data_IF_275659679302
#
_entry.id   IF_275659679302
#
_cell.length_a   1.000
_cell.length_b   1.000
_cell.length_c   1.000
_cell.angle_alpha   90.00
_cell.angle_beta   90.00
_cell.angle_gamma   90.00
#
_symmetry.space_group_name_H-M   'P 1'
#
loop_
_entity.id
_entity.type
_entity.pdbx_description
1 polymer ?
#
# COMPACT_ATOMS: atom_id res chain seq x y z
N UNK A 1 6.23 -6.68 -0.89
CA UNK A 1 6.43 -7.38 0.36
C UNK A 1 7.59 -7.49 1.34
N UNK A 2 6.90 -6.92 2.41
CA UNK A 2 8.15 -6.33 3.47
C UNK A 2 8.35 -7.32 4.62
N UNK A 3 9.45 -7.29 5.30
CA UNK A 3 9.91 -8.24 6.20
C UNK A 3 9.22 -7.27 7.63
N UNK A 4 8.97 -7.47 8.81
CA UNK A 4 8.89 -6.47 9.81
C UNK A 4 10.00 -6.97 11.02
N UNK A 5 10.40 -6.48 11.49
CA UNK A 5 12.11 -6.74 12.61
C UNK A 5 12.09 -7.74 13.64
N UNK A 6 10.66 -8.23 13.39
CA UNK A 6 10.86 -9.76 14.22
C UNK A 6 10.54 -10.92 12.83
N UNK A 7 11.12 -10.72 11.82
CA UNK A 7 10.88 -11.66 10.49
C UNK A 7 9.67 -11.74 10.07
N UNK A 8 8.30 -11.93 10.60
CA UNK A 8 7.21 -11.57 9.62
C UNK A 8 6.58 -10.88 8.50
N UNK A 9 6.52 -10.87 7.57
CA UNK A 9 5.78 -10.93 6.74
C UNK A 9 4.90 -9.79 6.67
N UNK A 10 4.78 -8.48 5.82
CA UNK A 10 3.78 -7.68 6.24
C UNK A 10 3.75 -7.25 4.46
N UNK A 11 2.41 -7.22 4.04
CA UNK A 11 1.49 -6.93 2.60
C UNK A 11 1.85 -5.12 2.68
N UNK A 12 2.25 -4.34 1.57
CA UNK A 12 2.60 -3.07 1.46
C UNK A 12 1.84 -3.26 0.39
N UNK A 13 1.63 -1.70 0.00
CA UNK A 13 0.51 -0.62 -1.17
C UNK A 13 -0.28 -1.88 -2.20
N UNK A 14 -1.48 -1.30 -1.15
CA UNK A 14 -2.87 -1.15 -1.37
C UNK A 14 -3.07 -0.59 -2.30
N UNK A 15 -2.39 -0.03 -3.49
CA UNK A 15 -3.20 1.04 -4.58
C UNK A 15 -3.70 0.49 -5.56
N UNK A 16 -3.86 -0.52 -5.77
CA UNK A 16 -4.48 -1.54 -6.96
C UNK A 16 -5.48 -2.42 -6.44
N UNK A 17 -5.54 -2.12 -5.12
CA UNK A 17 -6.55 -3.56 -4.50
C UNK A 17 -8.25 -2.82 -5.23
N UNK A 18 -9.15 -3.28 -5.00
CA UNK A 18 -10.21 -3.27 -5.58
C UNK A 18 -11.22 -4.22 -4.41
N UNK A 19 -12.31 -3.15 -4.10
CA UNK A 19 -13.42 -3.41 -2.67
C UNK A 19 -14.35 -4.11 -3.70
N UNK A 20 -15.21 -3.23 -4.88
CA UNK A 20 -16.28 -3.37 -5.44
C UNK A 20 -16.25 -4.85 -6.23
N UNK A 21 -15.91 -5.25 -6.34
CA UNK A 21 -15.87 -6.79 -7.01
C UNK A 21 -17.32 -7.51 -7.07
N UNK A 22 -17.67 -8.04 -5.73
CA UNK A 22 -18.82 -7.94 -5.23
C UNK A 22 -19.94 -7.14 -5.90
N UNK A 23 -20.08 -6.27 -6.12
CA UNK A 23 -20.88 -5.08 -6.22
C UNK A 23 -21.17 -4.84 -7.97
N UNK A 24 -20.04 -4.92 -9.48
CA UNK A 24 -20.51 -5.14 -10.07
C UNK A 24 -21.19 -6.34 -10.70
N UNK A 25 -21.69 -5.96 -11.72
CA UNK A 25 -23.46 -7.30 -12.04
C UNK A 25 -22.35 -8.39 -12.15
N UNK A 26 -21.42 -8.54 -12.36
CA UNK A 26 -20.48 -9.97 -13.18
C UNK A 26 -19.75 -10.33 -12.26
N UNK A 27 -19.47 -9.47 -11.16
CA UNK A 27 -18.69 -9.95 -9.92
C UNK A 27 -17.14 -9.58 -10.78
N UNK A 28 -16.76 -8.76 -11.60
CA UNK A 28 -15.55 -8.51 -12.25
C UNK A 28 -14.92 -7.00 -12.36
N UNK A 29 -14.29 -6.63 -12.47
CA UNK A 29 -13.25 -5.51 -13.31
C UNK A 29 -12.44 -6.09 -14.18
N UNK A 30 -12.52 -4.56 -15.38
CA UNK A 30 -11.39 -4.40 -16.16
C UNK A 30 -10.67 -3.46 -16.39
N UNK A 31 -9.68 -3.41 -15.00
CA UNK A 31 -8.78 -2.48 -15.01
C UNK A 31 -7.28 -2.98 -15.54
N UNK A 32 -6.59 -2.56 -16.47
CA UNK A 32 -5.21 -3.62 -17.41
C UNK A 32 -3.93 -3.14 -16.52
N UNK A 33 -3.85 -3.65 -15.05
CA UNK A 33 -2.65 -3.04 -13.90
C UNK A 33 -2.22 -4.24 -13.19
N UNK A 34 -0.56 -3.85 -12.72
CA UNK A 34 -0.04 -4.30 -12.29
C UNK A 34 1.35 -4.85 -12.99
N UNK A 35 2.30 -5.67 -12.57
CA UNK A 35 3.61 -6.08 -12.82
C UNK A 35 3.66 -7.18 -13.84
N UNK A 36 3.73 -6.91 -15.24
CA UNK A 36 3.19 -8.14 -16.75
C UNK A 36 3.37 -9.35 -15.96
N UNK A 37 4.76 -10.06 -15.59
CA UNK A 37 4.82 -11.30 -14.87
C UNK A 37 4.49 -11.74 -13.74
N UNK A 38 3.35 -11.11 -13.24
CA UNK A 38 2.70 -11.51 -12.30
C UNK A 38 1.22 -11.47 -12.66
N UNK A 39 0.87 -10.88 -13.90
CA UNK A 39 -0.27 -10.85 -14.20
C UNK A 39 -0.91 -12.34 -14.46
N UNK A 40 -2.21 -12.30 -14.42
CA UNK A 40 -2.97 -13.77 -14.12
C UNK A 40 -3.64 -13.52 -16.14
N UNK A 41 -3.48 -14.84 -17.15
CA UNK A 41 -3.78 -14.96 -18.34
C UNK A 41 -5.55 -14.14 -18.73
N UNK A 42 -6.61 -14.09 -17.72
CA UNK A 42 -7.72 -13.64 -18.04
C UNK A 42 -7.37 -12.19 -17.84
N UNK A 43 -6.09 -11.14 -17.37
CA UNK A 43 -6.08 -10.06 -17.12
C UNK A 43 -5.21 -9.60 -18.40
N UNK A 44 -4.36 -10.53 -18.69
CA UNK A 44 -3.64 -10.74 -20.10
C UNK A 44 -4.92 -10.32 -21.31
N UNK A 45 -5.65 -11.09 -21.20
CA UNK A 45 -6.28 -11.59 -22.53
C UNK A 45 -7.73 -9.91 -22.37
N UNK A 46 -7.43 -9.60 -21.29
CA UNK A 46 -8.99 -8.17 -20.95
C UNK A 46 -9.96 -8.84 -20.81
N UNK A 47 -10.30 -9.64 -20.50
CA UNK A 47 -12.05 -10.70 -20.19
C UNK A 47 -12.73 -10.19 -19.02
N UNK A 48 -11.78 -9.43 -17.99
CA UNK A 48 -12.30 -8.99 -16.95
C UNK A 48 -11.60 -10.10 -15.58
N UNK A 49 -11.37 -9.64 -14.57
CA UNK A 49 -11.13 -10.57 -13.54
C UNK A 49 -11.52 -10.53 -12.50
N UNK A 50 -11.34 -11.15 -11.18
CA UNK A 50 -11.64 -11.14 -9.84
C UNK A 50 -10.74 -11.66 -9.42
N UNK A 51 -10.73 -12.19 -7.90
CA UNK A 51 -10.12 -12.82 -6.33
C UNK A 51 -9.15 -13.72 -7.33
N UNK A 52 -9.91 -14.64 -8.52
CA UNK A 52 -8.71 -15.65 -8.58
C UNK A 52 -7.56 -15.40 -8.95
N UNK A 53 -7.36 -13.83 -9.89
CA UNK A 53 -5.97 -13.54 -10.06
C UNK A 53 -4.80 -13.37 -9.06
N UNK A 54 -5.39 -12.92 -7.97
CA UNK A 54 -4.74 -12.88 -6.87
C UNK A 54 -4.14 -13.95 -6.38
N UNK A 55 -4.80 -15.34 -6.72
CA UNK A 55 -4.24 -16.47 -6.68
C UNK A 55 -2.69 -17.23 -7.64
N UNK A 56 -3.27 -16.72 -9.41
CA UNK A 56 -2.06 -16.92 -9.75
C UNK A 56 -0.88 -15.52 -9.48
N UNK A 57 -1.14 -14.56 -8.75
CA UNK A 57 0.12 -13.70 -8.81
C UNK A 57 0.69 -14.39 -7.17
N UNK A 58 -0.29 -14.96 -6.34
CA UNK A 58 0.57 -15.80 -5.98
C UNK A 58 1.39 -16.94 -6.01
N UNK A 59 0.78 -17.55 -7.26
CA UNK A 59 1.79 -19.00 -7.59
C UNK A 59 2.69 -18.31 -8.58
N UNK A 60 2.86 -16.82 -8.82
CA UNK A 60 4.05 -16.66 -9.63
C UNK A 60 5.40 -16.27 -8.43
N UNK A 61 4.90 -15.66 -7.42
CA UNK A 61 5.57 -15.38 -6.29
C UNK A 61 6.26 -16.66 -5.55
N UNK A 62 5.10 -18.09 -5.55
CA UNK A 62 5.52 -19.11 -4.79
C UNK A 62 6.92 -19.52 -5.66
N UNK A 63 6.30 -19.30 -6.73
CA UNK A 63 7.86 -19.98 -8.24
C UNK A 63 9.42 -19.06 -8.00
N UNK A 64 8.69 -18.13 -7.80
CA UNK A 64 9.78 -17.23 -7.69
C UNK A 64 10.93 -17.44 -6.46
N UNK A 65 10.09 -17.47 -5.44
CA UNK A 65 10.62 -17.91 -3.98
C UNK A 65 11.59 -19.38 -4.19
N UNK A 66 10.82 -20.14 -4.56
CA UNK A 66 11.62 -21.36 -4.72
C UNK A 66 12.74 -21.67 -5.53
N UNK A 67 12.65 -20.98 -7.02
CA UNK A 67 13.51 -20.88 -8.24
C UNK A 67 14.48 -19.75 -8.02
N UNK A 68 13.95 -18.88 -7.46
CA UNK A 68 15.32 -17.20 -8.14
C UNK A 68 14.78 -16.69 -9.13
N UNK A 69 13.67 -17.52 -10.13
CA UNK A 69 13.42 -17.06 -11.51
C UNK A 69 11.93 -16.93 -11.38
N UNK A 70 11.37 -15.78 -12.52
CA UNK A 70 9.75 -15.97 -12.84
C UNK A 70 9.20 -16.93 -13.73
N UNK A 71 8.14 -17.58 -13.93
CA UNK A 71 7.64 -19.09 -14.52
C UNK A 71 7.48 -19.01 -16.31
N UNK A 72 7.23 -17.55 -16.20
CA UNK A 72 6.93 -16.53 -17.33
C UNK A 72 7.64 -15.27 -17.90
N UNK A 73 8.71 -15.14 -18.23
CA UNK A 73 9.36 -13.80 -18.62
C UNK A 73 10.48 -14.27 -19.93
N UNK A 74 10.25 -13.11 -20.57
CA UNK A 74 10.99 -12.79 -21.78
C UNK A 74 11.68 -11.01 -21.76
N UNK A 75 12.33 -11.22 -22.73
CA UNK A 75 12.99 -9.52 -23.36
C UNK A 75 11.82 -8.64 -23.34
N UNK A 76 11.26 -8.97 -24.07
CA UNK A 76 9.65 -8.51 -24.53
C UNK A 76 8.49 -8.44 -23.94
N UNK A 77 7.66 -7.07 -23.63
CA UNK A 77 6.33 -7.41 -22.66
C UNK A 77 5.26 -8.54 -23.23
N UNK A 78 5.23 -8.00 -24.90
CA UNK A 78 4.37 -8.64 -25.60
C UNK A 78 4.82 -10.36 -25.50
N UNK A 79 6.04 -10.72 -25.71
CA UNK A 79 6.56 -12.34 -25.63
C UNK A 79 5.73 -12.51 -24.08
N UNK A 80 6.38 -11.87 -23.02
CA UNK A 80 6.14 -12.27 -22.14
C UNK A 80 4.14 -12.50 -21.52
N UNK A 81 3.85 -11.81 -22.17
CA UNK A 81 2.36 -11.89 -22.00
C UNK A 81 1.81 -13.18 -23.02
N UNK A 82 2.60 -13.60 -24.08
CA UNK A 82 2.48 -14.84 -24.96
C UNK A 82 2.72 -15.98 -24.01
N UNK A 83 4.00 -16.00 -23.45
CA UNK A 83 4.55 -17.22 -22.70
C UNK A 83 3.22 -17.33 -21.53
N UNK A 84 2.88 -16.15 -20.51
CA UNK A 84 1.32 -16.16 -19.54
C UNK A 84 0.46 -16.90 -20.19
N UNK A 85 -0.32 -16.58 -22.04
CA UNK A 85 -1.00 -17.11 -22.27
C UNK A 85 -0.89 -18.98 -22.49
N UNK A 86 0.01 -19.02 -23.10
CA UNK A 86 0.11 -20.08 -24.24
C UNK A 86 1.46 -21.15 -23.75
N UNK A 87 2.18 -20.60 -23.15
CA UNK A 87 3.53 -21.48 -22.61
C UNK A 87 3.19 -22.77 -21.26
N UNK A 88 3.60 -23.87 -21.92
CA UNK A 88 3.13 -24.63 -20.56
C UNK A 88 4.69 -24.35 -19.74
N UNK A 89 3.82 -24.60 -18.13
CA UNK A 89 4.91 -24.16 -16.88
C UNK A 89 6.12 -25.49 -17.07
N UNK A 90 7.13 -24.87 -17.04
CA UNK A 90 8.09 -25.66 -16.97
C UNK A 90 8.10 -26.01 -15.13
N UNK A 91 8.43 -26.86 -14.86
CA UNK A 91 8.46 -28.06 -13.11
C UNK A 91 10.19 -28.20 -13.09
N UNK A 92 11.08 -27.54 -11.88
CA UNK A 92 12.18 -28.27 -11.89
C UNK A 92 11.85 -29.31 -10.72
N UNK A 93 13.00 -30.43 -11.45
CA UNK A 93 12.88 -31.63 -10.51
C UNK A 93 13.34 -31.38 -9.02
N UNK A 94 13.91 -30.44 -8.76
CA UNK A 94 14.73 -30.17 -7.02
C UNK A 94 13.42 -29.90 -6.40
N UNK A 95 11.95 -29.17 -7.03
CA UNK A 95 11.16 -28.78 -6.33
C UNK A 95 10.51 -30.05 -5.38
N UNK A 96 10.02 -29.69 -4.30
CA UNK A 96 9.41 -31.18 -3.62
C UNK A 96 7.92 -31.48 -3.98
N UNK A 97 7.54 -32.68 -4.37
CA UNK A 97 6.20 -33.10 -4.71
C UNK A 97 5.12 -32.55 -4.34
N UNK A 98 5.28 -31.91 -3.08
CA UNK A 98 4.00 -30.89 -2.69
C UNK A 98 4.18 -29.34 -3.15
N UNK A 99 5.17 -28.96 -3.52
CA UNK A 99 5.48 -27.75 -4.26
C UNK A 99 4.72 -27.51 -5.52
N UNK A 100 5.53 -28.55 -6.14
CA UNK A 100 4.99 -29.13 -7.51
C UNK A 100 3.50 -29.08 -7.86
N UNK A 101 2.86 -30.03 -7.02
CA UNK A 101 1.31 -30.22 -6.69
C UNK A 101 0.71 -28.65 -6.57
N UNK A 102 1.32 -27.98 -5.25
CA UNK A 102 0.41 -26.57 -5.38
C UNK A 102 0.61 -25.73 -6.51
N UNK A 103 2.09 -25.78 -7.33
CA UNK A 103 1.76 -25.14 -8.50
C UNK A 103 1.39 -25.63 -9.72
N UNK A 104 1.35 -26.56 -9.37
CA UNK A 104 0.32 -27.32 -10.74
C UNK A 104 -1.70 -26.41 -10.76
N UNK A 105 -1.74 -26.59 -9.47
CA UNK A 105 -3.25 -26.40 -8.89
C UNK A 105 -3.42 -24.49 -8.90
N UNK A 106 -2.47 -23.72 -8.79
CA UNK A 106 -2.45 -22.14 -9.04
C UNK A 106 -1.91 -21.52 -10.32
N UNK A 107 -1.49 -22.55 -11.31
CA UNK A 107 -1.23 -21.90 -12.63
C UNK A 107 -2.12 -22.72 -13.70
N UNK A 108 -3.22 -22.93 -12.85
CA UNK A 108 -4.70 -23.39 -14.06
C UNK A 108 -4.86 -21.67 -14.90
N UNK A 109 -5.04 -21.77 -16.14
CA UNK A 109 -5.98 -20.91 -16.91
C UNK A 109 -6.99 -20.38 -17.15
N UNK A 110 -7.96 -21.33 -16.57
CA UNK A 110 -8.81 -20.92 -16.26
C UNK A 110 -9.07 -20.87 -14.74
N UNK A 111 -9.89 -19.54 -14.80
CA UNK A 111 -9.73 -18.71 -13.08
C UNK A 111 -10.78 -19.63 -12.34
N UNK A 112 -11.88 -20.52 -12.94
CA UNK A 112 -12.91 -21.88 -12.03
C UNK A 112 -11.93 -22.85 -11.63
N UNK A 113 -11.15 -23.26 -12.42
CA UNK A 113 -10.09 -24.27 -12.03
C UNK A 113 -8.73 -23.97 -10.87
N UNK A 114 -9.01 -23.04 -10.81
CA UNK A 114 -7.54 -22.18 -9.85
C UNK A 114 -7.77 -23.30 -8.25
N UNK A 115 -6.71 -23.20 -7.93
CA UNK A 115 -7.26 -23.46 -6.29
C UNK A 115 -6.92 -21.76 -5.55
N UNK A 116 -8.10 -21.89 -4.38
CA UNK A 116 -7.92 -20.69 -3.65
C UNK A 116 -9.29 -20.18 -4.29
N UNK A 117 -9.92 -20.47 -5.33
CA UNK A 117 -11.32 -19.67 -5.94
C UNK A 117 -12.36 -20.66 -5.52
N UNK A 118 -13.52 -20.22 -5.71
CA UNK A 118 -14.79 -21.00 -5.40
C UNK A 118 -15.20 -20.85 -4.25
N UNK A 119 -16.26 -21.57 -3.66
CA UNK A 119 -16.85 -21.53 -2.13
C UNK A 119 -16.09 -21.76 -1.37
N UNK A 120 -15.37 -22.57 -1.82
CA UNK A 120 -14.31 -23.09 -0.52
C UNK A 120 -13.38 -22.18 -0.10
N UNK A 121 -13.06 -21.08 -1.24
CA UNK A 121 -11.91 -20.29 -1.37
C UNK A 121 -10.50 -20.95 -1.09
N UNK A 122 -10.24 -19.69 0.34
CA UNK A 122 -8.69 -19.80 0.86
C UNK A 122 -9.00 -21.00 1.83
N UNK A 123 -9.97 -21.74 2.11
CA UNK A 123 -10.29 -22.52 2.92
C UNK A 123 -9.51 -24.29 2.12
N UNK A 124 -9.56 -24.16 0.89
CA UNK A 124 -9.23 -25.41 0.40
C UNK A 124 -7.40 -24.90 -0.41
N UNK A 125 -6.83 -23.63 0.27
CA UNK A 125 -5.57 -23.55 -0.34
C UNK A 125 -5.01 -23.98 0.92
N UNK A 126 -5.63 -23.60 2.16
CA UNK A 126 -4.93 -23.74 3.99
C UNK A 126 -4.45 -25.56 3.85
N UNK A 127 -5.58 -26.57 3.05
CA UNK A 127 -5.50 -27.72 3.61
C UNK A 127 -4.58 -28.74 2.56
N UNK A 128 -4.38 -27.74 1.86
CA UNK A 128 -2.93 -28.07 0.33
C UNK A 128 -1.46 -28.80 1.20
N UNK A 129 -1.06 -30.65 0.67
CA UNK A 129 -0.29 -31.17 1.60
C UNK A 129 1.34 -29.94 2.03
N UNK A 130 1.46 -29.46 0.85
CA UNK A 130 2.42 -28.27 0.78
C UNK A 130 2.36 -27.02 2.10
N UNK A 131 1.61 -26.95 2.41
CA UNK A 131 1.30 -26.36 4.30
C UNK A 131 0.75 -27.04 5.32
N UNK A 132 1.10 -28.21 5.40
CA UNK A 132 0.75 -29.62 6.12
C UNK A 132 1.61 -29.01 7.52
N UNK A 133 2.59 -28.19 7.78
CA UNK A 133 3.81 -28.05 9.02
C UNK A 133 3.38 -26.71 9.76
N UNK A 134 2.56 -25.77 8.30
CA UNK A 134 1.86 -24.65 9.01
C UNK A 134 0.43 -24.61 10.38
N UNK A 135 0.88 -24.16 11.42
CA UNK A 135 -0.31 -23.58 12.23
C UNK A 135 -0.54 -22.02 11.90
N UNK A 136 -1.97 -22.63 11.03
CA UNK A 136 -2.79 -21.20 10.70
C UNK A 136 -2.92 -19.92 11.86
N UNK A 137 -3.04 -20.72 12.82
CA UNK A 137 -3.71 -20.03 14.21
C UNK A 137 -2.54 -18.90 14.91
N UNK A 138 -1.36 -19.85 14.92
CA UNK A 138 -0.04 -19.15 15.80
C UNK A 138 0.81 -18.57 14.42
N UNK A 139 0.08 -18.59 13.02
CA UNK A 139 0.79 -17.81 11.94
C UNK A 139 -0.24 -16.52 12.17
N UNK A 140 -1.50 -16.80 12.13
CA UNK A 140 -2.52 -15.15 12.24
C UNK A 140 -2.07 -14.47 13.42
N UNK A 141 -1.61 -15.07 14.48
CA UNK A 141 -1.64 -14.49 15.78
C UNK A 141 0.01 -13.97 15.97
N UNK A 142 1.21 -14.42 15.19
CA UNK A 142 1.93 -14.25 15.58
C UNK A 142 2.96 -14.49 16.07
N UNK A 143 2.65 -16.26 17.25
CA UNK A 143 3.23 -16.91 17.44
C UNK A 143 4.40 -17.86 16.53
N UNK A 144 3.83 -18.42 15.62
CA UNK A 144 4.67 -18.63 14.12
C UNK A 144 5.90 -18.31 14.69
N UNK A 145 7.23 -18.96 14.51
CA UNK A 145 8.38 -18.28 14.74
C UNK A 145 8.83 -18.28 13.23
N UNK A 146 9.51 -16.86 12.66
CA UNK A 146 10.02 -16.44 11.15
C UNK A 146 11.28 -17.65 11.47
N UNK A 147 11.44 -18.06 10.02
CA UNK A 147 12.38 -18.69 9.60
C UNK A 147 13.70 -17.69 9.62
N UNK A 148 13.22 -16.65 9.05
CA UNK A 148 14.35 -15.65 9.12
C UNK A 148 14.10 -14.03 9.67
N UNK A 149 15.07 -13.93 10.64
CA UNK A 149 14.70 -12.52 11.60
C UNK A 149 15.90 -11.47 10.84
N UNK A 150 15.67 -10.55 10.13
CA UNK A 150 16.53 -9.63 9.59
C UNK A 150 16.94 -8.92 10.79
N UNK A 151 18.54 -8.25 10.83
CA UNK A 151 19.27 -7.60 11.71
C UNK A 151 18.49 -6.09 11.47
N UNK A 152 18.53 -5.83 12.83
CA UNK A 152 17.82 -4.46 13.04
C UNK A 152 18.37 -4.04 14.69
N UNK A 153 19.54 -3.40 14.29
CA UNK A 153 20.25 -2.82 15.94
C UNK A 153 19.26 -1.65 16.09
N UNK A 154 19.07 -0.68 15.57
CA UNK A 154 18.49 0.28 16.20
C UNK A 154 16.64 0.70 15.15
N UNK A 155 15.74 0.90 15.51
CA UNK A 155 14.80 1.64 15.05
C UNK A 155 14.60 2.57 13.73
N UNK A 156 15.68 3.41 13.70
CA UNK A 156 15.91 4.32 13.14
C UNK A 156 16.79 3.85 11.75
N UNK A 157 17.50 2.81 12.00
CA UNK A 157 18.69 2.22 11.03
C UNK A 157 17.87 2.26 9.59
N UNK A 158 18.31 2.60 8.29
CA UNK A 158 17.77 2.28 6.94
C UNK A 158 18.72 0.88 6.45
N UNK A 159 19.50 0.17 7.45
CA UNK A 159 20.17 -0.70 7.32
C UNK A 159 19.92 -1.44 6.32
N UNK A 160 18.40 -2.09 5.93
CA UNK A 160 17.90 -3.64 5.06
C UNK A 160 17.21 -2.55 3.49
N UNK A 161 18.00 -1.28 3.51
CA UNK A 161 17.44 -0.54 2.41
C UNK A 161 18.28 0.29 1.81
N UNK A 162 18.07 -0.04 0.51
CA UNK A 162 19.72 0.52 -0.88
C UNK A 162 20.04 1.66 -0.43
N UNK A 163 21.13 1.77 -0.27
CA UNK A 163 22.03 3.10 -0.41
C UNK A 163 21.96 4.38 -1.35
N UNK A 164 21.43 3.79 -2.39
CA UNK A 164 21.24 4.69 -3.03
C UNK A 164 19.61 5.89 -2.97
N UNK A 165 19.10 4.71 -1.85
CA UNK A 165 17.89 6.05 -1.30
C UNK A 165 18.50 6.66 -0.16
N UNK A 166 19.27 5.55 1.03
CA UNK A 166 19.49 6.30 2.10
C UNK A 166 20.45 7.41 2.35
N UNK A 167 21.23 7.44 0.97
CA UNK A 167 22.38 8.22 1.09
C UNK A 167 22.03 9.28 0.88
N UNK A 168 20.21 9.61 0.29
CA UNK A 168 19.96 10.73 -0.08
C UNK A 168 19.55 11.71 0.51
N UNK A 169 19.20 13.24 0.98
CA UNK A 169 18.58 13.59 2.00
C UNK A 169 17.17 13.92 1.47
N UNK A 170 16.39 13.72 2.21
CA UNK A 170 15.16 13.92 2.43
C UNK A 170 14.77 15.29 1.67
N UNK A 171 14.49 15.30 0.29
CA UNK A 171 14.06 16.65 -0.03
C UNK A 171 12.63 16.56 -1.13
N UNK A 172 11.45 17.85 -1.04
CA UNK A 172 10.60 17.73 -1.29
C UNK A 172 10.96 18.34 -2.97
N UNK A 173 10.74 17.41 -3.91
CA UNK A 173 10.68 17.81 -5.00
C UNK A 173 9.67 19.09 -5.15
N UNK A 174 9.92 20.23 -5.88
CA UNK A 174 8.84 21.36 -6.31
C UNK A 174 7.66 20.89 -7.19
N UNK A 175 6.56 21.20 -6.63
CA UNK A 175 5.53 20.69 -7.34
C UNK A 175 4.64 22.02 -8.13
N UNK A 176 3.60 21.58 -9.18
CA UNK A 176 2.97 22.88 -9.48
C UNK A 176 1.78 22.94 -8.65
N UNK A 177 1.53 24.55 -8.33
CA UNK A 177 0.48 24.80 -7.81
C UNK A 177 -0.49 24.28 -7.64
N UNK A 178 -1.65 23.71 -6.95
CA UNK A 178 -2.77 23.02 -6.69
C UNK A 178 -4.02 24.26 -7.90
N UNK A 179 -4.97 23.80 -9.10
CA UNK A 179 -5.68 23.90 -9.73
C UNK A 179 -6.91 24.95 -8.33
N UNK A 180 -7.65 25.77 -8.65
CA UNK A 180 -8.59 26.27 -7.99
C UNK A 180 -10.10 24.82 -7.24
N UNK A 181 -10.26 24.16 -8.11
CA UNK A 181 -11.16 22.81 -7.96
C UNK A 181 -10.35 21.77 -7.57
N UNK A 182 -9.01 21.48 -7.28
CA UNK A 182 -8.68 20.41 -6.32
C UNK A 182 -8.85 20.16 -4.97
N UNK A 183 -9.45 21.45 -4.42
CA UNK A 183 -10.03 20.84 -3.20
C UNK A 183 -11.20 19.85 -2.59
N UNK A 184 -12.47 19.74 -4.26
CA UNK A 184 -13.27 19.19 -4.73
C UNK A 184 -13.12 17.55 -4.66
N UNK A 185 -11.73 17.46 -5.39
CA UNK A 185 -11.76 16.41 -5.90
C UNK A 185 -10.78 15.07 -4.46
N UNK A 186 -10.38 15.77 -3.48
CA UNK A 186 -9.79 15.30 -2.50
C UNK A 186 -10.96 15.39 -0.84
N UNK A 187 -11.98 15.55 -1.29
CA UNK A 187 -12.82 15.34 -0.08
C UNK A 187 -12.75 14.04 0.73
N UNK A 188 -12.47 14.03 1.93
CA UNK A 188 -12.84 12.85 2.98
C UNK A 188 -11.26 11.84 3.06
N UNK A 189 -10.56 12.81 2.16
CA UNK A 189 -8.99 11.77 2.31
C UNK A 189 -8.32 11.80 3.40
N UNK A 190 -8.59 12.88 4.53
CA UNK A 190 -7.92 12.53 5.66
C UNK A 190 -8.85 11.91 6.79
N UNK A 191 -7.61 10.56 7.68
CA UNK A 191 -8.06 9.59 8.24
C UNK A 191 -7.35 9.66 9.45
N UNK A 192 -7.78 9.07 10.62
CA UNK A 192 -7.07 8.67 11.82
C UNK A 192 -7.84 7.38 12.42
N UNK A 193 -6.82 7.01 12.31
CA UNK A 193 -7.44 5.27 12.95
C UNK A 193 -7.92 5.24 14.61
N UNK A 194 -8.97 5.00 15.18
CA UNK A 194 -9.39 5.07 16.78
C UNK A 194 -8.68 4.37 17.57
N UNK A 195 -7.87 3.13 17.17
CA UNK A 195 -6.65 2.66 17.57
C UNK A 195 -5.83 3.78 18.45
N UNK A 196 -5.77 4.92 18.17
CA UNK A 196 -5.15 6.10 18.32
C UNK A 196 -5.25 6.31 19.94
N UNK A 197 -6.58 6.59 19.99
CA UNK A 197 -6.68 6.82 21.03
C UNK A 197 -7.08 6.57 22.78
N UNK A 198 -7.24 5.17 22.41
CA UNK A 198 -7.39 4.02 23.10
C UNK A 198 -5.76 4.10 24.07
N UNK A 199 -4.73 4.39 23.66
CA UNK A 199 -3.35 4.55 24.63
C UNK A 199 -3.45 5.85 25.57
N UNK A 200 -4.64 6.74 25.09
CA UNK A 200 -4.60 8.12 26.04
C UNK A 200 -5.16 7.94 27.30
N UNK A 201 -6.21 7.06 27.30
CA UNK A 201 -7.47 6.78 28.71
C UNK A 201 -6.72 5.69 29.94
N UNK A 202 -5.27 5.76 29.84
CA UNK A 202 -5.19 4.18 30.81
C UNK A 202 -3.88 5.42 32.06
N UNK A 203 -4.41 6.47 32.63
CA UNK A 203 -4.24 6.79 33.19
C UNK A 203 -5.10 7.08 34.89
N UNK A 204 -5.75 6.39 34.66
CA UNK A 204 -5.98 6.59 36.63
C UNK A 204 -6.26 5.08 37.31
N UNK A 205 -5.30 4.90 38.19
CA UNK A 205 -4.94 4.09 39.71
C UNK A 205 -5.16 2.92 39.30
N UNK A 206 -3.54 2.61 39.83
CA UNK A 206 -3.29 1.15 40.84
C UNK A 206 -3.88 -0.65 40.27
N UNK A 207 -2.93 -1.44 40.76
CA UNK A 207 -1.02 -1.14 41.25
C UNK A 207 -0.79 -2.51 40.79
N UNK A 208 0.32 -2.33 40.94
CA UNK A 208 1.64 -3.79 40.73
C UNK A 208 3.41 -3.20 39.87
N UNK A 209 3.89 -2.47 40.89
CA UNK A 209 5.43 -2.44 40.46
C UNK A 209 6.29 -3.90 39.75
N UNK A 210 7.49 -3.30 39.53
CA UNK A 210 7.87 -2.35 39.25
C UNK A 210 8.52 -2.15 37.31
N UNK A 211 8.69 -1.26 37.23
CA UNK A 211 10.07 -1.09 35.81
C UNK A 211 11.40 -0.37 36.79
N UNK A 212 12.11 -0.60 35.23
CA UNK A 212 13.35 -0.11 35.83
C UNK A 212 14.01 -0.23 34.11
N UNK A 213 15.02 0.50 33.70
CA UNK A 213 15.30 1.77 33.61
C UNK A 213 15.17 2.00 32.24
N UNK A 214 14.85 3.68 31.70
CA UNK A 214 15.58 4.53 30.71
C UNK A 214 15.09 5.98 31.08
N UNK A 215 16.11 6.06 31.41
CA UNK A 215 16.41 7.66 31.73
C UNK A 215 17.08 8.27 31.27
N UNK A 216 16.16 9.47 30.25
CA UNK A 216 16.58 10.66 29.19
C UNK A 216 17.77 11.21 30.18
N UNK A 217 19.04 11.46 28.86
CA UNK A 217 19.54 12.85 29.14
C UNK A 217 19.22 14.09 27.75
N UNK A 218 18.41 15.15 28.49
CA UNK A 218 18.17 16.40 27.83
C UNK A 218 19.77 17.33 27.43
N UNK A 219 20.21 17.61 26.21
CA UNK A 219 21.30 18.06 25.83
C UNK A 219 20.76 19.95 25.03
N UNK A 220 20.20 20.60 25.77
CA UNK A 220 19.71 22.17 25.59
C UNK A 220 20.53 22.55 24.33
N UNK A 221 19.57 23.65 23.92
CA UNK A 221 19.71 24.36 22.06
C UNK A 221 20.21 25.44 23.06
N UNK A 222 20.94 26.18 21.15
CA UNK A 222 22.06 27.24 20.39
C UNK A 222 21.40 27.80 19.89
N UNK A 223 21.63 29.21 19.25
CA UNK A 223 20.64 29.64 18.60
C UNK A 223 21.28 29.55 17.08
N UNK A 224 20.67 29.88 16.05
CA UNK A 224 20.75 30.24 14.27
C UNK A 224 22.14 31.40 14.22
N UNK A 225 22.96 31.25 13.37
CA UNK A 225 23.28 32.48 12.42
C UNK A 225 22.66 32.68 10.98
N UNK A 226 22.68 33.65 11.01
CA UNK A 226 22.15 34.43 9.74
C UNK A 226 22.42 34.03 8.51
N UNK A 227 21.18 34.06 7.55
CA UNK A 227 21.43 33.73 5.96
C UNK A 227 21.69 35.16 5.39
N UNK A 228 22.30 35.26 4.62
CA UNK A 228 23.27 36.32 3.71
C UNK A 228 21.92 37.07 2.46
N UNK A 229 21.54 38.07 2.30
CA UNK A 229 20.49 38.25 0.83
C UNK A 229 21.64 38.02 -0.41
N UNK A 230 21.16 37.77 -1.20
CA UNK A 230 21.70 37.71 -2.74
C UNK A 230 20.73 38.86 -3.65
N UNK A 231 21.31 39.06 -3.96
CA UNK A 231 20.27 40.24 -5.29
C UNK A 231 19.92 39.71 -6.46
N UNK A 232 18.85 40.73 -6.61
CA UNK A 232 17.98 40.28 -8.16
C UNK A 232 18.98 41.22 -9.36
N UNK A 233 19.07 40.49 -10.49
CA UNK A 233 19.24 40.59 -11.87
C UNK A 233 19.38 39.64 -13.09
N UNK A 234 18.60 39.39 -13.01
CA UNK A 234 18.22 39.28 -14.77
C UNK A 234 17.39 38.56 -15.54
N UNK A 235 16.13 39.42 -16.18
CA UNK A 235 14.88 38.69 -16.68
C UNK A 235 15.58 38.65 -18.25
N UNK A 236 14.44 37.80 -18.51
CA UNK A 236 14.81 37.83 -19.78
C UNK A 236 13.03 37.19 -20.26
N UNK A 237 12.42 38.02 -21.21
CA UNK A 237 11.48 37.82 -21.64
C UNK A 237 11.04 37.33 -22.48
N UNK A 238 10.09 35.72 -22.65
CA UNK A 238 9.20 35.67 -23.96
C UNK A 238 8.09 35.51 -23.76
N UNK A 239 7.12 35.95 -24.63
CA UNK A 239 5.84 35.67 -25.06
C UNK A 239 4.68 35.47 -24.22
N UNK A 240 3.94 37.08 -24.23
CA UNK A 240 2.44 36.70 -24.08
C UNK A 240 1.80 36.20 -25.63
N UNK A 241 0.97 34.96 -24.96
CA UNK A 241 -0.19 34.75 -25.97
C UNK A 241 -1.39 35.17 -25.04
N UNK A 242 -2.17 35.83 -26.06
CA UNK A 242 -3.61 36.26 -25.42
C UNK A 242 -4.86 35.60 -25.62
N UNK A 243 -6.04 35.41 -24.37
CA UNK A 243 -6.22 33.89 -24.41
C UNK A 243 -7.71 34.00 -25.25
N UNK A 244 -7.77 33.12 -25.58
CA UNK A 244 -8.78 32.18 -26.67
C UNK A 244 -10.53 32.22 -26.20
N UNK A 245 -11.58 33.03 -26.26
CA UNK A 245 -12.38 33.26 -25.57
C UNK A 245 -13.24 31.64 -25.52
N UNK A 246 -13.92 31.23 -24.62
CA UNK A 246 -14.87 30.18 -24.09
C UNK A 246 -15.90 30.01 -24.64
N UNK A 247 -17.15 29.66 -25.48
CA UNK A 247 -18.33 29.37 -25.43
C UNK A 247 -19.05 28.69 -23.59
N UNK A 248 -19.47 29.72 -23.04
CA UNK A 248 -20.98 29.39 -22.00
C UNK A 248 -21.50 28.45 -22.79
N UNK A 249 -21.47 26.81 -22.48
CA UNK A 249 -22.60 26.14 -21.87
C UNK A 249 -22.23 24.83 -22.00
N UNK A 250 -22.38 24.11 -20.86
CA UNK A 250 -21.65 22.33 -20.34
C UNK A 250 -23.22 21.78 -20.26
N UNK A 251 -23.84 21.08 -20.62
CA UNK A 251 -25.06 20.67 -20.08
C UNK A 251 -25.52 20.06 -18.25
N UNK A 252 -26.42 20.30 -17.64
CA UNK A 252 -26.00 19.98 -16.20
C UNK A 252 -25.79 18.63 -16.19
N UNK A 253 -24.92 18.56 -14.48
CA UNK A 253 -24.59 17.24 -14.37
C UNK A 253 -25.59 16.32 -14.24
N UNK A 254 -25.59 15.23 -14.47
CA UNK A 254 -26.97 14.04 -13.91
C UNK A 254 -26.82 13.50 -12.61
N UNK A 255 -27.84 13.27 -12.09
CA UNK A 255 -27.86 12.92 -10.71
C UNK A 255 -27.17 11.76 -10.25
N UNK A 256 -26.59 11.12 -11.21
CA UNK A 256 -25.76 10.05 -10.30
C UNK A 256 -24.59 10.03 -9.89
N UNK A 257 -24.31 11.23 -10.25
CA UNK A 257 -23.08 11.89 -9.43
C UNK A 257 -22.88 12.48 -8.22
N UNK A 258 -24.72 12.77 -7.78
CA UNK A 258 -24.49 13.36 -6.76
C UNK A 258 -24.99 12.30 -5.80
N UNK A 259 -25.00 10.99 -6.01
CA UNK A 259 -25.65 9.91 -5.44
C UNK A 259 -24.13 9.13 -4.68
N UNK A 260 -23.16 9.32 -5.34
CA UNK A 260 -22.21 8.95 -4.65
C UNK A 260 -21.24 9.65 -3.86
N UNK A 261 -21.53 11.33 -3.78
CA UNK A 261 -21.34 12.44 -2.99
C UNK A 261 -21.62 12.27 -1.25
N UNK A 262 -22.74 11.21 -1.04
CA UNK A 262 -23.33 11.52 0.44
C UNK A 262 -22.02 10.24 1.26
N UNK A 263 -21.96 9.07 0.77
CA UNK A 263 -20.94 7.97 1.60
C UNK A 263 -19.96 8.11 2.60
N UNK A 264 -19.42 8.95 2.01
CA UNK A 264 -18.33 9.43 3.28
C UNK A 264 -18.06 9.88 4.57
N UNK A 265 -19.24 11.25 4.38
CA UNK A 265 -19.30 12.00 5.63
C UNK A 265 -20.00 11.35 6.97
N UNK A 266 -20.42 9.93 6.43
CA UNK A 266 -21.52 9.27 7.50
C UNK A 266 -20.43 8.22 8.06
N UNK A 267 -18.80 7.77 7.58
CA UNK A 267 -18.21 6.83 7.95
C UNK A 267 -17.54 7.42 9.25
N UNK A 268 -17.99 6.47 10.24
CA UNK A 268 -16.85 6.50 11.67
C UNK A 268 -16.06 6.71 11.96
N UNK A 269 -14.74 7.54 11.96
CA UNK A 269 -13.31 7.51 12.20
C UNK A 269 -12.62 8.09 11.09
N UNK A 270 -13.27 8.71 9.83
CA UNK A 270 -12.84 9.88 9.18
C UNK A 270 -12.60 11.23 9.87
N UNK A 271 -11.61 11.74 9.76
CA UNK A 271 -11.50 13.12 10.09
C UNK A 271 -11.66 14.01 9.12
N UNK A 272 -12.13 15.14 8.81
CA UNK A 272 -12.22 16.29 7.77
C UNK A 272 -11.58 17.27 8.16
N UNK A 273 -10.77 17.32 8.89
CA UNK A 273 -10.38 18.39 9.06
C UNK A 273 -8.84 18.54 8.57
N UNK A 274 -8.30 19.82 8.45
CA UNK A 274 -6.60 20.00 7.83
C UNK A 274 -6.25 19.31 8.81
N UNK A 275 -4.90 17.96 7.88
CA UNK A 275 -4.22 17.19 8.81
C UNK A 275 -3.37 18.02 9.79
N UNK A 276 -2.41 18.94 9.28
CA UNK A 276 -1.72 20.04 9.83
C UNK A 276 -2.11 20.55 11.26
N UNK A 277 -3.56 20.64 11.40
CA UNK A 277 -4.21 21.11 13.02
C UNK A 277 -4.04 19.98 13.61
N UNK A 278 -3.94 18.57 13.57
CA UNK A 278 -3.84 17.68 14.69
C UNK A 278 -2.28 17.29 14.55
N UNK A 279 -1.61 17.12 12.99
CA UNK A 279 -0.30 16.82 12.92
C UNK A 279 0.71 18.03 13.06
N UNK A 280 2.34 17.43 12.39
CA UNK A 280 3.52 17.47 12.44
C UNK A 280 4.11 17.03 11.59
N UNK A 281 3.93 17.63 10.08
CA UNK A 281 5.01 16.60 8.94
C UNK A 281 6.81 16.41 9.81
N UNK A 282 7.14 15.65 9.69
CA UNK A 282 8.58 15.59 9.95
C UNK A 282 9.18 14.59 8.59
N UNK A 283 9.87 13.95 8.54
CA UNK A 283 10.79 13.29 7.60
C UNK A 283 9.45 12.51 6.59
N UNK A 284 10.43 12.58 5.75
CA UNK A 284 9.58 11.48 4.31
C UNK A 284 10.42 10.18 4.33
N UNK A 285 9.90 9.14 4.87
CA UNK A 285 10.06 7.72 5.17
C UNK A 285 10.46 7.33 4.09
N UNK A 286 9.53 6.98 2.98
CA UNK A 286 9.54 6.45 1.50
C UNK A 286 8.92 7.11 -0.05
N UNK A 287 8.95 6.86 -1.02
CA UNK A 287 7.96 6.92 -1.68
C UNK A 287 8.08 6.11 -3.05
N UNK A 288 6.75 5.66 -3.12
CA UNK A 288 6.50 4.64 -4.73
C UNK A 288 5.65 5.47 -5.70
N UNK A 289 5.35 4.85 -6.28
CA UNK A 289 4.84 5.67 -7.94
C UNK A 289 3.77 6.15 -7.93
N UNK A 290 2.84 6.22 -6.77
CA UNK A 290 1.60 6.83 -6.28
C UNK A 290 1.46 7.14 -4.92
N UNK A 291 2.66 7.06 -4.14
CA UNK A 291 2.44 7.95 -2.34
C UNK A 291 3.48 8.16 -2.00
N UNK A 292 3.79 8.81 -1.22
CA UNK A 292 4.98 9.56 -0.37
C UNK A 292 4.39 9.33 1.19
N UNK A 293 5.40 8.63 1.54
CA UNK A 293 5.07 8.53 3.31
C UNK A 293 5.93 9.51 4.16
N UNK A 294 5.02 10.20 5.43
CA UNK A 294 6.32 10.80 5.82
C UNK A 294 5.93 10.29 7.36
N UNK A 295 6.71 10.44 8.34
CA UNK A 295 7.06 10.92 9.27
C UNK A 295 6.20 12.14 10.14
N UNK A 296 5.07 11.77 11.00
CA UNK A 296 4.18 12.79 11.49
C UNK A 296 4.60 12.66 12.66
N UNK A 297 4.21 13.63 13.10
CA UNK A 297 4.31 14.07 15.06
C UNK A 297 2.94 14.55 15.50
N UNK A 298 1.97 14.05 15.86
CA UNK A 298 0.81 14.71 16.28
C UNK A 298 0.79 15.51 17.42
N UNK A 299 0.80 16.63 17.15
CA UNK A 299 1.22 17.82 17.61
C UNK A 299 0.25 18.20 19.39
N UNK A 300 -0.50 17.51 20.02
CA UNK A 300 -1.13 17.05 21.31
C UNK A 300 -0.40 16.12 22.14
N UNK A 301 0.09 14.90 21.53
CA UNK A 301 0.05 13.69 22.55
C UNK A 301 1.85 13.08 21.83
N UNK A 302 2.30 14.40 21.16
CA UNK A 302 3.97 14.45 20.39
C UNK A 302 4.10 12.92 20.14
N UNK A 303 3.10 11.90 19.87
CA UNK A 303 3.45 10.73 19.10
C UNK A 303 3.87 10.50 17.74
N UNK A 304 4.67 9.30 17.36
CA UNK A 304 5.32 9.56 15.76
C UNK A 304 4.92 8.71 14.86
N UNK A 305 4.60 9.28 13.74
CA UNK A 305 3.82 8.02 12.93
C UNK A 305 4.10 7.69 11.60
N UNK A 306 3.58 7.12 11.06
CA UNK A 306 4.28 6.81 9.39
C UNK A 306 2.95 7.31 8.73
N UNK A 307 2.81 8.45 7.91
CA UNK A 307 1.48 8.78 7.07
C UNK A 307 1.78 8.93 6.04
N UNK A 308 0.69 7.83 5.00
CA UNK A 308 0.78 7.66 3.26
C UNK A 308 0.13 8.98 2.97
N UNK A 309 0.97 10.13 2.45
CA UNK A 309 0.59 10.94 1.62
C UNK A 309 0.57 10.90 -0.10
N UNK A 310 -0.72 11.01 -0.67
CA UNK A 310 -1.21 10.45 -1.64
C UNK A 310 -1.04 11.43 -3.25
N UNK A 311 -0.53 11.60 -3.67
CA UNK A 311 -0.76 12.55 -4.79
C UNK A 311 -2.22 12.96 -5.44
N UNK A 312 -3.33 12.86 -4.65
CA UNK A 312 -4.51 13.28 -5.18
C UNK A 312 -5.04 13.54 -6.66
N UNK A 313 -4.18 14.28 -7.79
CA UNK A 313 -4.50 14.16 -9.11
C UNK A 313 -4.46 13.07 -9.86
N UNK A 314 -3.37 11.92 -9.22
CA UNK A 314 -3.06 10.29 -10.09
C UNK A 314 -3.63 9.35 -9.81
N UNK A 315 -4.76 9.86 -8.09
CA UNK A 315 -5.21 8.05 -7.63
C UNK A 315 -6.65 8.34 -6.99
N UNK A 316 -7.72 7.75 -7.40
CA UNK A 316 -8.70 7.51 -6.16
C UNK A 316 -8.72 6.47 -5.51
N UNK A 317 -8.23 6.93 -4.34
CA UNK A 317 -8.01 5.68 -3.05
C UNK A 317 -9.30 5.38 -2.08
N UNK A 318 -10.34 5.83 -1.89
CA UNK A 318 -11.75 5.58 -1.93
C UNK A 318 -11.81 3.78 -1.38
N UNK A 319 -11.47 3.08 -2.07
CA UNK A 319 -11.37 1.97 -1.96
C UNK A 319 -10.12 1.35 -0.94
N UNK A 320 -9.11 1.93 -1.26
CA UNK A 320 -7.93 1.60 -0.53
C UNK A 320 -8.55 1.90 1.17
N UNK A 321 -8.93 3.12 1.64
CA UNK A 321 -9.27 3.34 2.96
C UNK A 321 -10.22 2.28 3.27
N UNK A 322 -11.33 1.90 2.56
CA UNK A 322 -12.55 0.94 3.27
C UNK A 322 -12.24 -0.19 3.23
N UNK A 323 -11.08 -0.92 2.62
CA UNK A 323 -10.33 -2.03 2.88
C UNK A 323 -9.70 -2.25 3.91
N UNK A 324 -8.87 -0.80 4.64
CA UNK A 324 -8.06 -0.99 5.88
C UNK A 324 -8.82 0.06 6.82
N UNK A 325 -10.20 0.31 6.57
CA UNK A 325 -10.73 0.30 7.89
C UNK A 325 -11.89 -1.33 7.45
N UNK A 326 -12.02 -2.10 7.01
CA UNK A 326 -12.58 -3.24 7.55
C UNK A 326 -11.45 -3.87 7.92
N UNK A 327 -9.89 -3.91 7.53
CA UNK A 327 -9.30 -4.74 8.02
C UNK A 327 -8.29 -3.89 9.43
N UNK A 328 -8.86 -3.14 9.73
CA UNK A 328 -8.13 -2.43 10.72
C UNK A 328 -8.14 -3.32 12.25
N UNK A 329 -8.74 -4.12 12.64
CA UNK A 329 -8.42 -5.12 13.54
C UNK A 329 -7.89 -6.08 13.50
N UNK A 330 -7.34 -6.19 12.04
CA UNK A 330 -6.57 -7.63 11.89
C UNK A 330 -5.06 -7.40 12.47
N UNK A 331 -4.12 -8.35 13.21
CA UNK A 331 -2.93 -8.02 13.36
C UNK A 331 -1.68 -8.25 12.67
N UNK A 332 -2.36 -8.41 11.38
CA UNK A 332 -0.71 -8.88 10.16
C UNK A 332 -0.69 -7.53 9.44
N UNK A 333 -1.95 -6.70 9.38
CA UNK A 333 -2.43 -5.30 8.90
C UNK A 333 -2.05 -4.37 9.08
N UNK A 334 -1.46 -3.82 8.22
CA UNK A 334 -0.47 -2.42 8.76
C UNK A 334 -1.70 -1.88 9.34
N UNK A 335 -2.29 -1.01 11.10
CA UNK A 335 -2.89 -0.25 11.71
C UNK A 335 -2.34 1.02 11.19
N UNK A 336 -3.74 1.78 10.36
CA UNK A 336 -3.32 2.94 10.19
C UNK A 336 -3.69 3.66 11.65
N UNK A 337 -3.09 5.04 11.62
CA UNK A 337 -3.47 5.60 12.92
C UNK A 337 -3.81 7.36 12.43
#
# INVERSE_FOLDING_TARGET
ILLHQDGHIRLTDFGLSKEAISEASDGRTYSFCGTVEYMAPEVVNRHGHGTAADWWSFGVLMYELLTGTLPFQADHRKDTMELILKAKLAMPQFLSPDAQSLLRALFKRTPSNRLGYGPNGFADLKKHSFFATVNWNDLLTGRATPPFKPTCSHLDEAVNFDSQFTSIPPFDSPGAPPSASAHTLFRGFSYVAPSFFVESDSNTVNSGQPADLLKERNGRCSPEPAVPEVDSSSATEIGRAQPALVPADLPPLTPTTAKHFQRLAGLQGVKTKQFNTDYTISDELGRGSYAIVYKCIHRTSRKIFSVKVIDKVKRDVREEVEILMRLHSHPNIVRLW
#
